data_IF_665935324994
#
_entry.id   IF_665935324994
#
_cell.length_a   1.000
_cell.length_b   1.000
_cell.length_c   1.000
_cell.angle_alpha   90.00
_cell.angle_beta   90.00
_cell.angle_gamma   90.00
#
_symmetry.space_group_name_H-M   'P 1'
#
loop_
_entity.id
_entity.type
_entity.pdbx_description
1 polymer ?
#
# COMPACT_ATOMS: atom_id res chain seq x y z
N UNK A 1 -19.67 19.34 -3.32
CA UNK A 1 -19.79 18.41 -2.49
C UNK A 1 -18.58 17.14 -2.92
N UNK A 2 -17.57 17.30 -2.72
CA UNK A 2 -17.00 15.67 -3.10
C UNK A 2 -17.02 14.64 -2.46
N UNK A 3 -17.78 13.56 -3.14
CA UNK A 3 -18.23 12.35 -1.98
C UNK A 3 -16.66 11.58 -1.99
N UNK A 4 -16.50 10.75 -0.71
CA UNK A 4 -15.88 10.52 0.20
C UNK A 4 -15.06 9.75 -0.62
N UNK A 5 -15.62 8.50 -1.65
CA UNK A 5 -15.26 7.88 -3.14
C UNK A 5 -14.04 8.45 -3.88
N UNK A 6 -14.79 9.72 -4.37
CA UNK A 6 -13.38 11.04 -4.95
C UNK A 6 -12.44 11.42 -4.39
N UNK A 7 -12.51 11.18 -2.87
CA UNK A 7 -11.39 11.28 -1.88
C UNK A 7 -10.48 10.05 -1.89
N UNK A 8 -10.81 8.61 -1.84
CA UNK A 8 -10.06 7.98 -1.60
C UNK A 8 -9.25 7.82 -3.20
N UNK A 9 -9.83 7.37 -4.33
CA UNK A 9 -9.24 7.92 -5.40
C UNK A 9 -8.47 8.83 -5.82
N UNK A 10 -8.37 9.86 -5.35
CA UNK A 10 -7.47 10.74 -5.71
C UNK A 10 -6.31 10.34 -4.61
N UNK A 11 -6.53 10.02 -3.39
CA UNK A 11 -5.35 9.49 -2.18
C UNK A 11 -4.61 8.11 -3.18
N UNK A 12 -5.19 7.12 -3.64
CA UNK A 12 -4.83 6.11 -4.37
C UNK A 12 -3.66 6.90 -5.82
N UNK A 13 -4.59 7.65 -6.54
CA UNK A 13 -3.43 8.37 -7.87
C UNK A 13 -2.61 8.88 -7.10
N UNK A 14 -2.53 9.79 -5.89
CA UNK A 14 -1.07 10.59 -5.60
C UNK A 14 -0.11 9.62 -4.93
N UNK A 15 -0.56 8.52 -4.35
CA UNK A 15 0.12 7.42 -3.87
C UNK A 15 0.85 6.61 -4.99
N UNK A 16 0.23 6.23 -6.02
CA UNK A 16 1.15 5.51 -7.15
C UNK A 16 2.12 6.71 -8.08
N UNK A 17 2.27 7.73 -7.76
CA UNK A 17 3.23 8.52 -8.33
C UNK A 17 4.32 7.86 -7.78
N UNK A 18 4.73 7.69 -6.73
CA UNK A 18 5.74 6.74 -5.83
C UNK A 18 6.60 5.72 -6.32
N UNK A 19 5.39 4.81 -7.23
CA UNK A 19 5.93 3.63 -7.87
C UNK A 19 5.74 3.35 -9.13
N UNK A 20 6.76 2.23 -9.72
CA UNK A 20 6.52 2.46 -11.24
C UNK A 20 5.54 1.66 -12.07
N UNK A 21 4.66 1.14 -11.33
CA UNK A 21 3.63 0.35 -11.69
C UNK A 21 2.19 0.92 -11.30
N UNK A 22 1.00 0.29 -12.01
CA UNK A 22 -0.46 0.64 -12.14
C UNK A 22 -0.52 -0.75 -10.73
N UNK A 23 0.09 -0.97 -10.40
CA UNK A 23 -0.66 -1.82 -8.97
C UNK A 23 -0.33 -1.16 -7.91
N UNK A 24 -1.05 -1.05 -6.99
CA UNK A 24 -0.80 -0.06 -5.62
C UNK A 24 -1.24 -1.39 -4.64
N UNK A 25 -0.16 -1.49 -3.21
CA UNK A 25 -0.61 -2.72 -1.95
C UNK A 25 -1.16 -1.40 -1.54
N UNK A 26 -2.46 -1.98 -0.42
CA UNK A 26 -2.56 -1.17 0.67
C UNK A 26 -2.75 -2.10 1.85
N UNK A 27 -2.02 -2.34 3.01
CA UNK A 27 -2.16 -2.58 4.05
C UNK A 27 -3.38 -2.06 4.53
N UNK A 28 -3.82 -3.20 4.55
CA UNK A 28 -5.80 -2.83 5.73
C UNK A 28 -6.02 -3.96 7.09
N UNK A 29 -4.98 -2.74 8.45
CA UNK A 29 -4.87 -3.14 9.55
C UNK A 29 -3.90 -2.07 10.52
N UNK A 30 -3.81 -2.51 11.96
CA UNK A 30 -3.10 -2.06 12.50
C UNK A 30 -2.86 -3.23 13.91
N UNK A 31 -1.87 -2.37 14.76
CA UNK A 31 -1.85 -3.28 15.86
C UNK A 31 -3.18 -3.62 16.21
N UNK A 32 -2.89 -5.09 17.33
CA UNK A 32 -4.44 -5.82 17.76
C UNK A 32 -5.91 -5.48 16.97
N UNK A 33 -5.73 -5.37 15.47
CA UNK A 33 -7.06 -4.95 14.92
C UNK A 33 -7.88 -6.14 15.04
N UNK A 34 -8.91 -6.06 14.22
CA UNK A 34 -9.63 -7.36 13.30
C UNK A 34 -10.43 -8.32 14.84
N UNK A 35 -10.56 -7.70 15.92
CA UNK A 35 -10.97 -8.29 17.18
C UNK A 35 -12.11 -8.54 16.86
N UNK A 36 -13.32 -7.65 15.81
CA UNK A 36 -13.92 -7.37 15.06
C UNK A 36 -14.42 -7.49 13.92
N UNK A 37 -13.65 -8.60 13.20
CA UNK A 37 -13.31 -8.60 11.56
C UNK A 37 -14.67 -8.69 10.81
N UNK A 38 -15.79 -9.37 11.04
CA UNK A 38 -16.95 -9.09 10.02
C UNK A 38 -17.47 -7.85 10.23
N UNK A 39 -17.59 -6.62 11.28
CA UNK A 39 -17.58 -5.84 10.85
C UNK A 39 -16.82 -4.68 10.04
N UNK A 40 -15.22 -4.97 9.88
CA UNK A 40 -14.46 -4.58 9.25
C UNK A 40 -14.53 -5.01 7.47
N UNK A 41 -14.99 -6.24 7.57
CA UNK A 41 -15.15 -6.67 5.85
C UNK A 41 -16.42 -6.01 5.45
N UNK A 42 -17.40 -6.22 6.01
CA UNK A 42 -18.49 -5.32 5.52
C UNK A 42 -18.12 -3.81 5.56
N UNK A 43 -17.66 -2.95 6.28
CA UNK A 43 -17.51 -1.47 5.74
C UNK A 43 -16.69 -1.84 4.27
N UNK A 44 -15.00 -2.29 4.39
CA UNK A 44 -14.22 -2.43 3.44
C UNK A 44 -15.16 -2.65 2.18
N UNK A 45 -16.16 -4.35 1.56
CA UNK A 45 -17.04 -4.37 0.89
C UNK A 45 -17.79 -3.06 0.59
N UNK A 46 -18.64 -2.37 1.09
CA UNK A 46 -19.14 -1.25 1.09
C UNK A 46 -18.10 -0.59 0.03
N UNK A 47 -17.41 -0.08 0.84
CA UNK A 47 -16.31 0.73 0.22
C UNK A 47 -15.99 0.30 -1.25
N UNK A 48 -15.15 -1.20 -1.32
CA UNK A 48 -14.77 -1.57 -2.72
C UNK A 48 -16.12 -1.50 -3.91
N UNK A 49 -17.01 -1.82 -3.44
CA UNK A 49 -18.11 -1.92 -4.20
C UNK A 49 -18.77 -0.40 -4.67
N UNK A 50 -18.67 -0.17 -3.93
CA UNK A 50 -18.92 1.84 -4.13
C UNK A 50 -17.71 2.72 -5.05
N UNK A 51 -16.49 2.32 -4.79
CA UNK A 51 -15.68 2.65 -5.62
C UNK A 51 -15.52 2.07 -6.82
N UNK A 52 -15.47 0.67 -7.24
CA UNK A 52 -15.52 -0.22 -8.35
C UNK A 52 -16.76 0.48 -9.43
N UNK A 53 -17.72 0.70 -9.09
CA UNK A 53 -19.15 0.95 -9.63
C UNK A 53 -18.57 2.62 -10.07
N UNK A 54 -18.04 3.43 -9.18
CA UNK A 54 -17.70 4.86 -9.60
C UNK A 54 -16.66 4.15 -11.13
N UNK A 55 -15.50 3.56 -10.34
CA UNK A 55 -14.59 2.98 -12.09
C UNK A 55 -15.60 2.97 -13.28
N UNK A 56 -16.75 1.63 -12.99
CA UNK A 56 -17.39 1.72 -14.27
C UNK A 56 -17.76 2.58 -15.06
N UNK A 57 -18.83 3.77 -14.08
CA UNK A 57 -18.90 4.70 -14.84
C UNK A 57 -17.99 5.90 -14.84
N UNK A 58 -16.87 5.72 -14.45
CA UNK A 58 -15.96 6.60 -15.11
C UNK A 58 -15.66 6.28 -16.64
N UNK A 59 -15.36 4.55 -16.41
CA UNK A 59 -14.50 3.86 -17.71
C UNK A 59 -15.61 4.25 -19.02
N UNK A 60 -17.16 4.68 -18.61
CA UNK A 60 -17.92 4.61 -19.38
C UNK A 60 -18.27 5.88 -20.02
N UNK A 61 -17.78 6.95 -19.20
CA UNK A 61 -17.59 8.27 -19.10
C UNK A 61 -16.58 8.69 -20.44
N UNK A 62 -15.55 7.84 -20.08
CA UNK A 62 -14.14 7.84 -20.50
C UNK A 62 -14.08 7.44 -22.31
N UNK A 63 -15.13 6.57 -22.49
CA UNK A 63 -14.79 5.76 -23.55
C UNK A 63 -16.40 6.78 -24.96
N UNK A 64 -16.84 7.97 -23.82
CA UNK A 64 -17.39 9.05 -24.91
C UNK A 64 -16.50 9.65 -25.31
N UNK A 65 -15.42 10.08 -24.56
CA UNK A 65 -14.41 11.01 -24.96
C UNK A 65 -13.48 10.46 -26.04
N UNK A 66 -13.13 11.78 -27.03
CA UNK A 66 -12.46 11.29 -28.04
C UNK A 66 -10.71 10.94 -27.56
N UNK A 67 -10.35 10.77 -28.59
CA UNK A 67 -8.82 9.75 -28.17
C UNK A 67 -8.06 10.64 -27.74
N UNK A 68 -7.96 12.12 -27.93
CA UNK A 68 -7.02 12.68 -27.31
C UNK A 68 -6.72 12.55 -25.80
N UNK A 69 -8.48 13.27 -25.53
CA UNK A 69 -8.84 13.06 -23.50
C UNK A 69 -9.23 11.53 -23.29
N UNK A 70 -9.16 10.65 -23.53
CA UNK A 70 -9.91 9.16 -23.39
C UNK A 70 -8.69 8.88 -22.69
N UNK A 71 -7.04 8.58 -23.05
CA UNK A 71 -6.10 8.27 -22.59
C UNK A 71 -5.50 8.43 -20.77
N UNK A 72 -6.04 9.70 -21.00
CA UNK A 72 -5.83 10.52 -19.48
C UNK A 72 -7.05 10.35 -18.74
N UNK A 73 -8.29 10.22 -19.13
CA UNK A 73 -9.56 9.74 -18.35
C UNK A 73 -9.14 8.43 -17.95
N UNK A 74 -8.90 7.24 -18.85
CA UNK A 74 -8.53 5.95 -18.43
C UNK A 74 -7.54 5.84 -17.24
N UNK A 75 -6.14 6.59 -17.40
CA UNK A 75 -5.21 6.85 -16.36
C UNK A 75 -5.64 7.35 -15.31
N UNK A 76 -6.86 7.74 -14.96
CA UNK A 76 -7.03 8.05 -13.23
C UNK A 76 -8.47 6.88 -13.15
N UNK A 77 -8.27 6.23 -13.45
CA UNK A 77 -9.26 4.82 -12.94
C UNK A 77 -8.88 4.16 -12.08
N UNK A 78 -8.92 4.03 -11.01
CA UNK A 78 -8.39 2.81 -9.91
C UNK A 78 -9.75 2.31 -9.77
N UNK A 79 -9.36 0.97 -9.42
CA UNK A 79 -10.05 -0.49 -9.48
C UNK A 79 -9.38 -0.86 -8.04
N UNK A 80 -10.53 -1.49 -6.82
CA UNK A 80 -10.06 -1.82 -5.42
C UNK A 80 -10.26 -3.72 -5.40
N UNK A 81 -9.71 -4.18 -4.59
CA UNK A 81 -9.82 -5.72 -4.91
C UNK A 81 -9.47 -5.85 -3.47
N UNK A 82 -9.84 -7.16 -2.60
CA UNK A 82 -8.91 -7.96 -1.46
C UNK A 82 -7.74 -8.43 -2.24
N UNK A 83 -6.51 -8.78 -2.13
CA UNK A 83 -5.48 -9.54 -1.80
C UNK A 83 -4.75 -9.72 -1.16
N UNK A 84 -3.48 -10.45 -1.07
CA UNK A 84 -2.81 -10.60 -0.25
C UNK A 84 -1.36 -10.01 -0.45
N UNK A 85 -0.35 -10.11 0.59
CA UNK A 85 1.34 -10.00 -0.18
C UNK A 85 1.71 -10.71 -1.61
N UNK A 86 1.47 -12.07 -1.31
CA UNK A 86 1.91 -12.74 -2.52
C UNK A 86 1.41 -12.54 -3.54
N UNK A 87 0.01 -12.70 -3.79
CA UNK A 87 -1.00 -12.71 -4.73
C UNK A 87 -0.28 -10.88 -5.37
N UNK A 88 -0.42 -9.70 -4.51
CA UNK A 88 0.55 -8.65 -5.26
C UNK A 88 1.56 -8.77 -5.50
N UNK A 89 2.55 -8.90 -4.96
CA UNK A 89 4.16 -9.80 -5.65
C UNK A 89 3.71 -10.15 -7.08
N UNK A 90 3.18 -11.60 -6.84
CA UNK A 90 2.81 -12.05 -8.48
C UNK A 90 2.69 -11.39 -9.65
N UNK A 91 1.70 -10.44 -9.04
CA UNK A 91 1.00 -9.80 -10.59
C UNK A 91 2.12 -8.43 -10.57
N UNK A 92 2.67 -8.22 -9.19
CA UNK A 92 3.84 -7.01 -9.67
C UNK A 92 5.10 -7.43 -10.43
N UNK A 93 5.75 -8.96 -10.52
CA UNK A 93 6.76 -9.57 -11.57
C UNK A 93 5.97 -9.49 -12.43
N UNK A 94 5.19 -9.31 -13.36
CA UNK A 94 4.50 -9.59 -14.28
C UNK A 94 4.83 -8.30 -15.08
N UNK A 95 4.72 -6.92 -14.56
CA UNK A 95 4.67 -6.05 -15.10
C UNK A 95 6.08 -5.59 -15.74
N UNK A 96 5.92 -5.07 -16.62
CA UNK A 96 6.64 -4.20 -18.01
C UNK A 96 7.80 -3.51 -16.99
N UNK A 97 7.08 -2.35 -16.32
CA UNK A 97 8.24 -1.49 -15.53
C UNK A 97 8.70 -1.53 -14.38
N UNK A 98 9.22 -3.17 -14.35
CA UNK A 98 10.25 -3.88 -13.17
C UNK A 98 10.92 -5.10 -13.93
N UNK A 99 11.34 -4.88 -15.49
CA UNK A 99 11.92 -5.35 -15.84
C UNK A 99 13.93 -5.08 -15.35
N UNK A 100 13.95 -4.22 -14.27
CA UNK A 100 15.10 -4.23 -14.05
C UNK A 100 14.69 -3.06 -12.61
N UNK A 101 14.61 -3.33 -11.34
CA UNK A 101 14.49 -3.04 -10.30
C UNK A 101 15.72 -2.04 -10.02
N UNK A 102 15.71 -1.05 -8.79
CA UNK A 102 16.97 -0.42 -8.66
C UNK A 102 17.31 -1.71 -7.22
N UNK A 103 18.90 -1.52 -7.27
CA UNK A 103 19.33 -2.21 -5.82
C UNK A 103 19.58 -1.72 -5.42
N UNK A 104 19.48 -1.82 -3.87
CA UNK A 104 20.26 -1.82 -2.33
C UNK A 104 21.23 -2.48 -2.01
N UNK A 105 22.18 -1.95 -1.80
CA UNK A 105 23.50 -3.02 -0.90
C UNK A 105 23.67 -2.46 0.42
N UNK A 106 23.27 -1.53 0.99
CA UNK A 106 23.68 -0.89 2.82
C UNK A 106 22.52 -1.75 3.36
N UNK A 107 22.31 -1.53 4.67
CA UNK A 107 21.56 -2.01 5.60
C UNK A 107 20.62 -0.73 5.69
N UNK A 108 19.70 -0.48 6.53
CA UNK A 108 18.16 0.90 6.51
C UNK A 108 18.50 1.11 8.36
N UNK A 109 20.24 1.03 8.80
CA UNK A 109 20.13 1.69 10.38
C UNK A 109 21.42 3.10 10.07
N UNK A 110 20.85 3.83 10.88
CA UNK A 110 19.81 3.92 12.32
C UNK A 110 18.95 4.28 11.45
N UNK A 111 17.41 3.58 12.41
CA UNK A 111 16.50 4.27 11.91
C UNK A 111 15.60 5.56 12.63
N UNK A 112 15.08 6.46 11.92
CA UNK A 112 14.74 7.62 12.64
C UNK A 112 13.70 8.08 11.41
N UNK A 113 12.29 8.00 12.47
CA UNK A 113 11.16 8.57 12.21
C UNK A 113 10.80 9.91 11.93
N UNK A 114 11.65 10.96 12.58
CA UNK A 114 12.03 12.40 12.30
C UNK A 114 13.15 12.83 12.41
N UNK A 115 13.73 14.23 11.99
CA UNK A 115 15.04 14.51 11.68
C UNK A 115 15.52 14.95 13.66
N UNK A 116 16.50 14.31 13.74
CA UNK A 116 17.40 13.79 15.01
C UNK A 116 16.51 13.28 15.92
N UNK A 117 15.60 12.46 15.67
CA UNK A 117 15.16 11.13 16.66
C UNK A 117 15.46 10.25 16.00
N UNK A 118 16.91 9.48 16.48
CA UNK A 118 17.12 8.79 16.41
C UNK A 118 16.97 7.31 16.99
N UNK A 119 16.77 6.17 16.73
CA UNK A 119 16.66 5.05 17.43
C UNK A 119 17.32 3.96 17.83
N UNK A 120 18.62 5.15 18.65
CA UNK A 120 19.46 4.00 18.40
C UNK A 120 19.65 3.17 20.38
N UNK A 121 18.79 4.09 21.41
CA UNK A 121 18.23 3.89 22.34
C UNK A 121 18.16 2.05 22.60
N UNK A 122 17.31 1.45 21.70
CA UNK A 122 17.35 0.33 22.15
C UNK A 122 18.29 -0.84 21.57
N UNK A 123 19.23 -0.67 20.95
CA UNK A 123 20.77 -0.80 21.54
C UNK A 123 21.26 -1.71 22.47
N UNK A 124 21.00 -0.56 23.78
CA UNK A 124 21.66 -1.02 25.14
C UNK A 124 20.32 -1.24 25.85
N UNK A 125 19.47 -0.85 25.77
CA UNK A 125 17.86 -0.57 26.96
C UNK A 125 17.97 -2.08 27.01
N UNK A 126 17.95 -2.18 28.62
CA UNK A 126 17.38 -3.71 29.52
C UNK A 126 18.89 -4.61 28.96
N UNK A 127 20.30 -3.99 29.34
CA UNK A 127 21.12 -4.94 28.99
C UNK A 127 21.67 -6.27 29.74
N UNK A 128 21.01 -6.43 30.98
CA UNK A 128 20.76 -7.88 31.23
C UNK A 128 19.98 -8.42 30.82
N UNK A 129 18.96 -8.14 30.12
CA UNK A 129 18.04 -9.17 29.26
C UNK A 129 18.43 -9.09 27.97
N UNK A 130 19.20 -8.38 27.56
CA UNK A 130 20.10 -9.00 25.94
C UNK A 130 21.21 -10.29 26.26
N UNK A 131 21.96 -9.69 27.48
CA UNK A 131 22.91 -10.73 27.49
C UNK A 131 22.57 -12.24 27.77
N UNK A 132 21.03 -12.20 28.36
CA UNK A 132 20.94 -13.60 28.38
C UNK A 132 20.28 -14.61 27.08
N UNK A 133 20.07 -13.66 26.12
CA UNK A 133 19.91 -14.37 24.51
C UNK A 133 21.03 -15.02 24.19
N UNK A 134 22.00 -14.78 24.06
CA UNK A 134 23.10 -15.30 23.78
C UNK A 134 23.78 -16.55 24.36
N UNK A 135 23.69 -16.07 26.01
CA UNK A 135 23.76 -17.29 27.05
C UNK A 135 22.73 -18.59 26.32
N UNK A 136 21.31 -18.25 26.58
CA UNK A 136 20.45 -19.13 26.41
C UNK A 136 20.55 -19.86 24.82
N UNK A 137 21.33 -19.34 23.95
CA UNK A 137 21.09 -19.75 22.17
C UNK A 137 22.30 -20.63 22.66
N UNK A 138 23.27 -20.66 23.35
CA UNK A 138 24.67 -21.74 22.97
C UNK A 138 24.48 -22.49 23.98
N UNK A 139 23.15 -22.76 25.07
CA UNK A 139 22.84 -24.03 25.69
C UNK A 139 21.86 -24.99 25.26
#
# INVERSE_FOLDING_TARGET
MFSQASGLRLLMLNRSAAYRTNLLMQPAGNDFRWDHAQRTFDLVDGVINKANKNADQQAEECSRLPESARAQCESEIVRFLYSTPDRYFSALRKQPGLSNPPRWRADLLPYADKLGDYWTGFYTTQPNLKALVPTAAAA
#
